data_IF_785776736626
#
_entry.id   IF_785776736626
#
_cell.length_a   1.000
_cell.length_b   1.000
_cell.length_c   1.000
_cell.angle_alpha   90.00
_cell.angle_beta   90.00
_cell.angle_gamma   90.00
#
_symmetry.space_group_name_H-M   'P 1'
#
loop_
_entity.id
_entity.type
_entity.pdbx_description
1 polymer ?
#
# COMPACT_ATOMS: atom_id res chain seq x y z
N UNK A 1 19.11 3.64 -6.30
CA UNK A 1 18.42 2.38 -7.18
C UNK A 1 17.27 1.22 -6.23
N UNK A 2 16.35 0.84 -6.99
CA UNK A 2 15.02 0.24 -6.51
C UNK A 2 15.56 -1.44 -7.19
N UNK A 3 15.47 -1.91 -5.80
CA UNK A 3 15.77 -3.64 -5.98
C UNK A 3 14.74 -4.19 -5.51
N UNK A 4 13.80 -3.85 -4.58
CA UNK A 4 12.93 -4.29 -4.31
C UNK A 4 11.74 -3.46 -4.77
N UNK A 5 10.27 -4.61 -4.96
CA UNK A 5 8.75 -4.45 -4.77
C UNK A 5 8.57 -4.23 -3.82
N UNK A 6 7.39 -3.28 -3.23
CA UNK A 6 6.87 -2.81 -2.41
C UNK A 6 5.38 -3.25 -2.71
N UNK A 7 4.97 -4.61 -1.98
CA UNK A 7 3.73 -5.27 -1.60
C UNK A 7 2.39 -4.66 -1.86
N UNK A 8 1.52 -4.02 -2.20
CA UNK A 8 0.20 -3.36 -2.25
C UNK A 8 -1.30 -4.00 -1.93
N UNK A 9 -1.96 -3.93 -0.95
CA UNK A 9 -3.47 -4.30 -0.97
C UNK A 9 -4.10 -3.36 -0.63
N UNK A 10 -5.24 -3.48 -1.51
CA UNK A 10 -6.26 -1.85 -1.05
C UNK A 10 -7.26 -2.55 -1.01
N UNK A 11 -8.26 -2.08 0.17
CA UNK A 11 -9.91 -2.64 0.24
C UNK A 11 -10.49 -1.42 -0.09
N UNK A 12 -11.93 -1.08 -0.50
CA UNK A 12 -12.98 -0.45 0.27
C UNK A 12 -13.90 -1.26 1.48
N UNK A 13 -14.03 -1.23 2.39
CA UNK A 13 -14.69 -1.75 3.10
C UNK A 13 -15.95 -0.57 3.75
N UNK A 14 -16.98 -1.02 3.31
CA UNK A 14 -18.03 -0.51 3.21
C UNK A 14 -19.45 -1.50 4.74
N UNK A 15 -19.36 -0.56 5.76
CA UNK A 15 -20.55 -0.52 6.78
C UNK A 15 -21.83 -0.17 6.55
N UNK A 16 -22.93 -1.25 6.48
CA UNK A 16 -24.49 -1.14 5.88
C UNK A 16 -25.30 -1.12 7.58
N UNK A 17 -26.22 -0.71 7.87
CA UNK A 17 -26.93 -0.66 8.72
C UNK A 17 -28.36 -0.49 8.05
N UNK A 18 -29.74 -0.55 8.62
CA UNK A 18 -30.98 0.26 8.58
C UNK A 18 -31.16 2.30 8.68
N UNK A 19 -30.61 2.38 9.75
CA UNK A 19 -30.14 3.25 10.26
C UNK A 19 -31.28 4.05 10.72
N UNK A 20 -31.72 5.36 11.06
CA UNK A 20 -32.62 5.81 11.76
C UNK A 20 -32.88 7.44 12.28
N UNK A 21 -34.23 7.71 12.81
CA UNK A 21 -33.81 8.81 13.38
C UNK A 21 -32.99 9.14 14.87
N UNK A 22 -32.25 10.01 14.71
CA UNK A 22 -31.54 9.96 15.63
C UNK A 22 -32.08 10.06 17.52
N UNK A 23 -33.34 10.60 17.68
CA UNK A 23 -33.75 10.43 18.63
C UNK A 23 -34.60 9.16 18.54
N UNK A 24 -35.79 8.89 17.93
CA UNK A 24 -36.89 8.11 18.06
C UNK A 24 -36.15 6.27 17.84
N UNK A 25 -34.81 6.12 17.00
CA UNK A 25 -34.52 5.02 17.24
C UNK A 25 -33.34 5.18 17.58
N UNK A 26 -33.11 5.72 18.75
CA UNK A 26 -31.78 5.82 19.81
C UNK A 26 -31.47 4.16 20.38
N UNK A 27 -30.42 3.90 20.26
CA UNK A 27 -29.83 2.41 20.71
C UNK A 27 -29.91 1.81 18.97
N UNK A 28 -30.06 2.46 17.81
CA UNK A 28 -30.17 1.14 16.86
C UNK A 28 -29.00 1.64 16.08
N UNK A 29 -27.78 0.40 15.76
CA UNK A 29 -26.15 -0.07 14.91
C UNK A 29 -26.72 1.92 14.07
N UNK A 30 -25.53 2.60 14.41
CA UNK A 30 -24.94 2.90 12.91
C UNK A 30 -24.04 2.68 12.52
N UNK A 31 -24.04 3.13 11.00
CA UNK A 31 -23.18 2.81 10.13
C UNK A 31 -21.52 3.45 10.52
N UNK A 32 -21.51 4.46 10.83
CA UNK A 32 -20.07 5.63 11.47
C UNK A 32 -19.74 4.68 12.62
N UNK A 33 -20.46 4.61 13.39
CA UNK A 33 -19.79 3.67 14.65
C UNK A 33 -19.35 2.51 14.78
N UNK A 34 -20.28 1.83 14.01
CA UNK A 34 -19.42 0.24 13.74
C UNK A 34 -18.22 0.20 13.22
N UNK A 35 -18.04 0.72 12.07
CA UNK A 35 -17.14 1.15 11.57
C UNK A 35 -15.70 1.89 11.89
N UNK A 36 -16.24 2.76 12.86
CA UNK A 36 -14.81 3.26 13.67
C UNK A 36 -14.31 2.42 14.61
N UNK A 37 -15.44 1.33 15.24
CA UNK A 37 -15.01 0.49 16.03
C UNK A 37 -14.00 -0.71 14.99
N UNK A 38 -14.21 -0.80 14.48
CA UNK A 38 -13.77 -1.61 12.81
C UNK A 38 -12.05 -1.05 12.99
N UNK A 39 -12.20 0.23 12.68
CA UNK A 39 -10.75 1.23 12.21
C UNK A 39 -9.83 1.21 13.75
N UNK A 40 -10.34 1.42 15.08
CA UNK A 40 -9.89 1.05 16.08
C UNK A 40 -9.23 -0.20 16.28
N UNK A 41 -10.15 -1.89 15.76
CA UNK A 41 -9.30 -2.79 16.06
C UNK A 41 -8.20 -3.25 15.19
N UNK A 42 -8.40 -2.55 13.75
CA UNK A 42 -7.09 -2.40 12.68
C UNK A 42 -6.46 -1.95 13.24
N UNK A 43 -6.35 -0.95 13.18
CA UNK A 43 -5.20 0.20 14.01
C UNK A 43 -4.04 -0.03 15.05
N UNK A 44 -4.91 -1.19 16.00
CA UNK A 44 -4.31 -1.52 17.44
C UNK A 44 -3.76 -2.99 16.95
N UNK A 45 -3.50 -3.32 15.78
CA UNK A 45 -2.58 -4.01 15.59
C UNK A 45 -1.22 -3.94 15.18
N UNK A 46 -0.42 -4.96 16.61
CA UNK A 46 0.73 -4.73 15.91
C UNK A 46 1.30 -5.52 14.44
N UNK A 47 2.32 -4.80 13.86
CA UNK A 47 3.22 -4.89 12.95
C UNK A 47 4.65 -5.29 12.75
N UNK A 48 5.10 -6.25 11.71
CA UNK A 48 6.65 -6.08 11.88
C UNK A 48 7.00 -5.02 11.44
N UNK A 49 8.38 -4.71 11.67
CA UNK A 49 9.31 -3.45 11.15
C UNK A 49 9.83 -4.19 10.51
N UNK A 50 10.64 -5.51 10.31
CA UNK A 50 11.43 -6.04 9.09
C UNK A 50 10.77 -7.39 9.25
N UNK A 51 10.23 -7.58 7.78
CA UNK A 51 10.08 -6.79 6.58
C UNK A 51 9.23 -5.62 7.23
N UNK A 52 9.40 -4.32 6.34
CA UNK A 52 9.01 -3.06 6.81
C UNK A 52 7.62 -3.27 6.42
N UNK A 53 6.41 -3.02 7.44
CA UNK A 53 4.83 -3.65 6.77
C UNK A 53 4.46 -2.36 7.34
N UNK A 54 3.38 -1.43 7.00
CA UNK A 54 2.28 -0.77 6.98
C UNK A 54 1.31 -0.85 7.00
N UNK A 55 0.04 -0.38 7.82
CA UNK A 55 -0.86 0.05 7.26
C UNK A 55 -1.82 1.22 7.24
N UNK A 56 -2.75 1.79 6.23
CA UNK A 56 -3.55 3.29 7.22
C UNK A 56 -4.65 3.36 6.30
N UNK A 57 -5.37 3.76 7.40
CA UNK A 57 -6.79 4.36 6.96
C UNK A 57 -6.46 5.67 6.07
N UNK A 58 -6.96 5.36 4.88
CA UNK A 58 -6.24 6.66 4.36
C UNK A 58 -8.01 7.43 4.08
N UNK A 59 -8.71 7.11 3.77
CA UNK A 59 -10.16 8.24 3.24
C UNK A 59 -11.18 7.54 4.72
N UNK A 60 -12.01 7.86 5.24
CA UNK A 60 -13.71 7.92 5.65
C UNK A 60 -14.46 8.44 5.51
N UNK A 61 -15.87 7.73 5.07
CA UNK A 61 -16.61 8.92 4.68
C UNK A 61 -18.27 7.86 5.31
N UNK A 62 -19.12 9.01 5.60
CA UNK A 62 -20.72 8.48 5.72
C UNK A 62 -21.51 8.73 6.56
N UNK A 63 -22.70 8.38 6.60
CA UNK A 63 -23.90 9.15 6.76
C UNK A 63 -24.64 10.21 6.47
N UNK A 64 -25.73 11.27 6.16
CA UNK A 64 -26.55 11.78 5.48
C UNK A 64 -26.87 13.62 5.89
N UNK A 65 -27.14 13.15 7.38
CA UNK A 65 -27.50 14.01 8.58
C UNK A 65 -27.04 14.10 9.75
N UNK A 66 -27.06 14.90 10.63
CA UNK A 66 -26.62 15.27 11.59
C UNK A 66 -27.61 14.50 12.35
N UNK A 67 -28.82 13.97 12.30
CA UNK A 67 -29.68 13.85 13.04
C UNK A 67 -30.19 12.36 12.45
N UNK A 68 -29.79 11.88 11.91
CA UNK A 68 -30.02 10.05 11.02
C UNK A 68 -29.06 9.87 12.10
N UNK A 69 -28.90 8.69 11.82
CA UNK A 69 -28.69 7.59 12.65
C UNK A 69 -28.01 6.62 10.96
N UNK A 70 -26.79 6.70 10.78
CA UNK A 70 -25.91 6.40 9.48
C UNK A 70 -26.55 5.05 9.34
N UNK A 71 -27.14 4.99 8.00
CA UNK A 71 -27.26 3.78 6.93
C UNK A 71 -26.26 3.20 6.57
N UNK A 72 -25.51 3.94 5.80
CA UNK A 72 -23.87 4.14 5.61
C UNK A 72 -22.70 4.69 5.55
N UNK A 73 -21.50 3.76 5.67
CA UNK A 73 -20.24 4.24 5.93
C UNK A 73 -19.07 3.42 5.13
N UNK A 74 -17.80 4.20 4.88
CA UNK A 74 -17.18 3.67 4.34
C UNK A 74 -15.88 3.84 4.29
N UNK A 75 -14.35 3.45 4.23
CA UNK A 75 -13.33 3.64 4.36
C UNK A 75 -12.39 3.14 3.47
N UNK A 76 -11.08 3.51 3.06
CA UNK A 76 -10.51 2.73 2.14
C UNK A 76 -9.03 2.72 2.92
N UNK A 77 -8.35 0.96 2.99
CA UNK A 77 -7.07 1.05 3.63
C UNK A 77 -6.64 0.71 2.44
N UNK A 78 -4.93 1.03 3.27
CA UNK A 78 -3.85 0.73 2.12
C UNK A 78 -2.73 -0.22 3.28
N UNK A 79 -2.56 -1.47 2.70
CA UNK A 79 -1.49 -2.43 2.96
C UNK A 79 -0.07 -2.63 2.23
N UNK A 80 0.72 -2.33 2.91
CA UNK A 80 1.88 -2.54 2.12
C UNK A 80 3.07 -3.46 3.03
N UNK A 81 3.83 -3.96 2.48
CA UNK A 81 4.89 -4.92 2.84
C UNK A 81 5.99 -4.85 1.87
N UNK A 82 7.27 -5.04 2.23
CA UNK A 82 8.13 -5.19 1.61
C UNK A 82 8.75 -6.86 1.25
N UNK A 83 7.72 -7.69 2.31
CA UNK A 83 8.03 -9.24 2.14
C UNK A 83 6.65 -9.36 1.51
N UNK A 84 6.36 -10.86 0.71
CA UNK A 84 5.10 -11.54 0.12
C UNK A 84 4.52 -11.88 1.46
N UNK A 85 5.17 -12.68 1.97
CA UNK A 85 4.12 -13.70 3.58
C UNK A 85 3.78 -12.64 4.22
N UNK A 86 4.71 -11.44 4.66
CA UNK A 86 3.98 -10.54 5.75
C UNK A 86 3.11 -9.80 4.93
N UNK A 87 2.97 -9.74 3.90
CA UNK A 87 1.50 -8.87 3.39
C UNK A 87 0.34 -9.82 3.01
N UNK A 88 0.43 -11.19 2.71
CA UNK A 88 -0.55 -11.80 2.77
C UNK A 88 -0.57 -12.63 4.44
N UNK A 89 0.16 -12.48 5.00
CA UNK A 89 -0.43 -12.84 6.90
C UNK A 89 -1.35 -11.33 7.36
N UNK A 90 -1.02 -9.97 7.07
CA UNK A 90 -1.54 -8.97 7.07
C UNK A 90 -2.93 -8.96 6.57
N UNK A 91 -3.36 -9.32 4.98
CA UNK A 91 -4.24 -9.43 4.69
C UNK A 91 -5.64 -10.04 5.46
N UNK A 92 -4.55 -11.49 5.97
CA UNK A 92 -5.13 -12.32 6.33
C UNK A 92 -5.78 -11.96 7.64
N UNK A 93 -5.30 -11.70 8.53
CA UNK A 93 -5.60 -10.90 9.94
C UNK A 93 -6.66 -9.25 9.92
N UNK A 94 -6.64 -8.31 8.73
CA UNK A 94 -7.86 -8.36 7.86
C UNK A 94 -8.99 -8.98 7.74
N UNK A 95 -8.88 -9.63 6.87
CA UNK A 95 -10.39 -10.23 6.50
C UNK A 95 -10.62 -11.03 7.86
N UNK A 96 -9.71 -11.83 8.55
CA UNK A 96 -10.71 -12.34 9.63
C UNK A 96 -11.18 -11.73 10.65
N UNK A 97 -11.19 -10.32 11.18
CA UNK A 97 -11.24 -9.22 11.76
C UNK A 97 -12.39 -9.20 11.05
N UNK A 98 -12.97 -8.52 10.01
CA UNK A 98 -13.73 -8.56 8.80
C UNK A 98 -15.39 -9.33 9.02
N UNK A 99 -14.60 -10.33 8.86
CA UNK A 99 -15.31 -11.57 9.19
C UNK A 99 -16.04 -11.72 10.36
N UNK A 100 -14.94 -11.52 11.51
CA UNK A 100 -15.63 -11.72 13.32
C UNK A 100 -17.09 -10.61 13.09
N UNK A 101 -16.29 -9.18 12.88
CA UNK A 101 -17.31 -8.31 13.00
C UNK A 101 -18.54 -8.73 12.11
N UNK A 102 -18.85 -9.17 11.00
CA UNK A 102 -19.68 -9.39 10.78
C UNK A 102 -20.76 -10.93 11.46
N UNK A 103 -19.97 -11.79 12.12
CA UNK A 103 -19.98 -12.78 12.61
C UNK A 103 -20.88 -12.39 14.10
N UNK A 104 -20.22 -11.72 14.69
CA UNK A 104 -20.53 -11.56 16.39
C UNK A 104 -21.89 -10.57 16.48
N UNK A 105 -22.57 -10.07 15.45
CA UNK A 105 -23.96 -9.25 15.32
C UNK A 105 -24.86 -10.16 14.92
N UNK A 106 -24.60 -11.42 13.84
CA UNK A 106 -25.47 -12.29 13.69
C UNK A 106 -26.36 -13.19 15.58
N UNK A 107 -25.12 -12.64 16.11
CA UNK A 107 -25.97 -13.21 17.90
C UNK A 107 -26.80 -11.90 18.55
N UNK A 108 -26.56 -10.91 18.11
CA UNK A 108 -26.64 -9.86 19.32
C UNK A 108 -27.78 -8.84 18.12
N UNK A 109 -29.18 -8.43 18.37
CA UNK A 109 -29.73 -7.63 17.60
C UNK A 109 -29.22 -7.33 16.84
N UNK A 110 -29.01 -7.90 15.51
CA UNK A 110 -29.02 -7.66 13.67
C UNK A 110 -28.77 -6.18 13.22
N UNK A 111 -28.28 -6.28 12.17
CA UNK A 111 -27.90 -4.96 11.70
C UNK A 111 -26.73 -4.62 11.11
N UNK A 112 -25.66 -4.53 11.12
CA UNK A 112 -24.45 -4.71 10.64
C UNK A 112 -24.16 -5.27 9.88
N UNK A 113 -23.66 -5.31 8.87
CA UNK A 113 -23.11 -5.97 7.60
C UNK A 113 -21.80 -5.21 7.20
N UNK A 114 -20.19 -5.80 6.95
CA UNK A 114 -19.05 -5.21 6.72
C UNK A 114 -18.93 -5.89 4.74
N UNK A 115 -18.80 -5.29 3.95
CA UNK A 115 -18.30 -5.74 2.61
C UNK A 115 -16.94 -5.20 2.38
N UNK A 116 -16.30 -5.92 1.78
CA UNK A 116 -14.90 -5.71 1.51
C UNK A 116 -14.65 -5.99 -0.03
N UNK A 117 -14.30 -4.97 -0.19
CA UNK A 117 -13.78 -4.79 -2.30
C UNK A 117 -12.77 -4.59 -2.09
N UNK A 118 -11.72 -5.44 -3.04
CA UNK A 118 -10.43 -5.18 -3.15
C UNK A 118 -10.31 -4.26 -4.58
N UNK A 119 -9.86 -2.85 -4.01
CA UNK A 119 -9.57 -1.54 -4.94
C UNK A 119 -8.21 -1.68 -5.59
N UNK A 120 -7.73 -2.22 -5.45
CA UNK A 120 -6.33 -2.67 -6.14
C UNK A 120 -4.82 -3.44 -5.14
N UNK A 121 -4.39 -3.60 -6.04
CA UNK A 121 -3.38 -5.31 -5.79
C UNK A 121 -1.96 -5.27 -7.01
N UNK A 122 -0.77 -5.21 -5.95
CA UNK A 122 0.27 -5.12 -6.62
C UNK A 122 1.03 -6.29 -5.54
N UNK A 123 2.08 -7.33 -6.34
CA UNK A 123 3.09 -8.43 -5.48
C UNK A 123 3.61 -7.66 -5.12
N UNK A 124 4.89 -8.41 -3.83
CA UNK A 124 5.78 -8.31 -3.51
C UNK A 124 7.06 -8.37 -4.21
N UNK A 125 8.63 -8.79 -4.22
CA UNK A 125 9.10 -8.98 -4.41
C UNK A 125 10.67 -8.09 -4.66
N UNK A 126 11.42 -8.93 -5.03
CA UNK A 126 12.89 -8.44 -5.22
C UNK A 126 14.11 -9.45 -5.35
N UNK A 127 15.52 -8.42 -5.87
CA UNK A 127 16.50 -9.35 -6.27
C UNK A 127 17.64 -8.77 -4.60
N UNK A 128 18.84 -9.89 -4.47
CA UNK A 128 19.67 -9.46 -3.42
C UNK A 128 20.44 -8.03 -4.12
N UNK A 129 20.77 -7.30 -3.05
CA UNK A 129 21.85 -6.00 -3.07
C UNK A 129 23.05 -6.71 -4.20
N UNK A 130 23.31 -8.18 -3.50
CA UNK A 130 24.54 -8.55 -4.19
C UNK A 130 24.39 -9.25 -5.57
N UNK A 131 23.18 -9.44 -6.49
CA UNK A 131 22.72 -9.91 -7.44
C UNK A 131 23.69 -9.09 -8.93
N UNK A 132 24.51 -10.13 -9.68
CA UNK A 132 25.47 -8.81 -10.34
C UNK A 132 24.79 -8.07 -11.25
N UNK A 133 23.29 -7.67 -11.79
CA UNK A 133 22.99 -6.79 -12.46
C UNK A 133 22.28 -5.53 -11.43
N UNK A 134 23.02 -5.73 -10.02
CA UNK A 134 22.45 -4.34 -8.89
C UNK A 134 23.67 -3.63 -8.44
N UNK A 135 24.74 -5.20 -8.89
CA UNK A 135 26.23 -4.13 -8.48
C UNK A 135 26.34 -3.36 -10.03
N UNK A 136 26.47 -3.78 -11.08
CA UNK A 136 26.42 -2.94 -12.30
C UNK A 136 25.83 -2.02 -12.29
N UNK A 137 24.62 -1.74 -11.67
CA UNK A 137 23.91 -0.24 -11.60
C UNK A 137 24.53 0.44 -10.82
N UNK A 138 24.70 0.08 -9.30
CA UNK A 138 25.84 0.87 -8.37
C UNK A 138 27.24 1.28 -8.63
N UNK A 139 27.88 0.34 -9.71
CA UNK A 139 28.82 0.50 -10.16
C UNK A 139 28.87 1.94 -11.50
N UNK A 140 27.54 1.88 -12.36
CA UNK A 140 27.05 2.96 -13.20
C UNK A 140 27.12 4.45 -12.39
N UNK A 141 26.76 4.01 -11.17
CA UNK A 141 26.15 5.79 -10.42
C UNK A 141 27.11 6.43 -9.95
N UNK A 142 28.10 5.22 -9.49
CA UNK A 142 29.41 5.58 -8.90
C UNK A 142 30.74 6.41 -10.25
N UNK A 143 30.40 5.93 -11.14
CA UNK A 143 31.27 6.70 -12.65
C UNK A 143 30.72 7.84 -13.05
N UNK A 144 29.59 8.03 -12.26
CA UNK A 144 29.14 9.63 -12.81
C UNK A 144 29.77 10.49 -11.60
N UNK A 145 30.38 10.14 -10.58
CA UNK A 145 30.80 10.52 -8.93
C UNK A 145 29.49 10.89 -8.21
N UNK A 146 28.45 9.86 -7.84
CA UNK A 146 27.23 9.54 -7.11
C UNK A 146 27.70 8.55 -6.36
N UNK A 147 27.35 8.52 -5.43
CA UNK A 147 27.18 7.30 -3.86
C UNK A 147 25.66 6.89 -4.28
N UNK A 148 25.19 5.67 -4.50
CA UNK A 148 24.46 4.63 -5.21
C UNK A 148 23.92 4.50 -3.88
N UNK A 149 22.20 4.96 -3.82
CA UNK A 149 21.47 4.36 -2.43
C UNK A 149 20.54 3.12 -3.08
N UNK A 150 20.63 1.76 -2.77
CA UNK A 150 19.11 0.90 -2.39
C UNK A 150 18.20 1.03 -1.81
N UNK A 151 17.20 1.13 -2.18
CA UNK A 151 15.56 1.26 -1.68
C UNK A 151 14.88 0.28 -2.51
N UNK A 152 13.78 -0.13 -1.72
CA UNK A 152 12.14 -0.56 -1.76
C UNK A 152 11.26 0.70 -2.91
N UNK A 153 10.36 0.24 -3.43
CA UNK A 153 9.22 0.95 -4.08
C UNK A 153 8.28 0.11 -4.71
N UNK A 154 7.16 0.97 -4.95
CA UNK A 154 5.96 0.18 -5.62
C UNK A 154 5.76 0.65 -7.34
N UNK A 155 6.07 0.38 -8.12
CA UNK A 155 7.08 0.08 -9.75
C UNK A 155 6.04 -0.38 -10.57
N UNK A 156 6.34 -0.40 -11.74
CA UNK A 156 6.12 -1.29 -12.75
C UNK A 156 7.14 -2.40 -12.59
N UNK A 157 8.63 -2.32 -11.68
CA UNK A 157 9.23 -3.49 -11.55
C UNK A 157 8.54 -4.71 -10.36
N UNK A 158 7.63 -4.73 -9.63
CA UNK A 158 6.68 -5.23 -9.22
C UNK A 158 6.40 -6.53 -9.87
N UNK A 159 5.98 -6.88 -11.09
CA UNK A 159 5.64 -7.71 -11.87
C UNK A 159 6.80 -8.86 -11.94
N UNK A 160 8.10 -8.26 -12.49
CA UNK A 160 8.95 -9.37 -12.86
C UNK A 160 10.13 -9.57 -11.42
N UNK A 161 9.88 -8.79 -10.54
CA UNK A 161 10.68 -9.16 -9.78
C UNK A 161 9.71 -10.32 -8.80
N UNK A 162 8.08 -10.19 -8.23
CA UNK A 162 7.22 -11.38 -8.36
C UNK A 162 7.09 -12.31 -8.60
N UNK A 163 8.00 -12.63 -9.81
CA UNK A 163 7.88 -13.84 -10.64
C UNK A 163 9.73 -14.18 -10.70
N UNK A 164 10.15 -13.73 -9.73
CA UNK A 164 11.48 -14.35 -9.60
C UNK A 164 12.64 -13.74 -10.69
N UNK A 165 12.21 -12.92 -11.63
CA UNK A 165 13.13 -12.07 -13.07
C UNK A 165 13.84 -11.36 -12.26
N UNK A 166 15.36 -11.19 -12.51
CA UNK A 166 15.95 -10.42 -12.36
C UNK A 166 15.44 -8.64 -12.86
N UNK A 167 14.96 -7.62 -11.98
CA UNK A 167 14.64 -6.50 -12.65
C UNK A 167 15.01 -5.46 -11.72
N UNK A 168 15.13 -4.50 -11.56
CA UNK A 168 15.28 -2.87 -11.23
C UNK A 168 14.42 -1.62 -11.67
N UNK A 169 14.90 -0.91 -10.70
CA UNK A 169 14.39 0.67 -11.86
C UNK A 169 15.71 1.94 -11.05
N UNK A 170 16.09 2.04 -12.00
CA UNK A 170 17.33 3.26 -11.95
C UNK A 170 16.79 4.50 -12.26
N UNK A 171 16.89 5.84 -11.68
CA UNK A 171 16.50 6.62 -12.36
C UNK A 171 17.93 7.77 -12.93
N UNK A 172 17.19 8.49 -13.80
CA UNK A 172 18.02 9.48 -14.48
C UNK A 172 18.29 10.31 -14.24
N UNK A 173 17.10 11.04 -13.20
CA UNK A 173 17.82 12.64 -12.56
C UNK A 173 16.60 13.01 -11.18
N UNK A 174 17.12 13.19 -10.72
CA UNK A 174 16.56 13.73 -9.05
C UNK A 174 15.22 15.04 -9.31
N UNK A 175 14.47 14.70 -8.44
CA UNK A 175 13.38 15.45 -7.94
C UNK A 175 12.51 15.42 -6.68
N UNK A 176 11.29 15.55 -6.37
CA UNK A 176 10.93 15.95 -5.54
C UNK A 176 9.02 16.53 -5.69
N UNK A 177 8.23 16.03 -4.10
CA UNK A 177 7.15 16.46 -4.08
C UNK A 177 6.55 15.53 -4.65
N UNK A 178 6.46 14.27 -4.91
CA UNK A 178 5.86 13.19 -5.68
C UNK A 178 4.60 12.65 -5.34
N UNK A 179 3.60 13.28 -6.02
CA UNK A 179 2.45 12.54 -5.76
C UNK A 179 1.02 14.10 -5.39
N UNK A 180 1.75 15.41 -5.10
CA UNK A 180 1.34 16.73 -4.81
C UNK A 180 1.60 17.96 -5.81
N UNK A 181 0.66 18.66 -5.80
CA UNK A 181 0.20 19.27 -6.72
C UNK A 181 1.70 20.50 -6.89
N UNK A 182 3.19 20.38 -6.15
CA UNK A 182 4.33 20.54 -6.38
C UNK A 182 5.27 19.90 -6.50
N UNK A 183 5.41 18.49 -7.42
CA UNK A 183 5.71 17.79 -7.78
C UNK A 183 6.88 18.29 -9.22
N UNK A 184 8.02 18.30 -8.98
CA UNK A 184 8.89 18.15 -10.18
C UNK A 184 9.54 17.14 -10.26
N UNK A 185 10.43 17.89 -11.37
CA UNK A 185 11.62 17.43 -11.73
C UNK A 185 12.84 18.27 -12.12
N UNK A 186 14.33 17.74 -11.81
CA UNK A 186 15.47 18.65 -12.71
C UNK A 186 15.55 18.18 -13.99
N UNK A 187 16.16 19.46 -14.35
CA UNK A 187 16.36 19.23 -15.78
C UNK A 187 18.02 18.80 -16.34
N UNK A 188 18.92 19.19 -15.37
CA UNK A 188 19.89 19.34 -15.87
C UNK A 188 20.94 18.10 -15.43
N UNK A 189 20.41 17.35 -14.31
CA UNK A 189 21.28 15.65 -14.29
C UNK A 189 20.67 14.84 -15.44
N UNK A 190 19.35 15.13 -16.31
CA UNK A 190 19.01 14.39 -17.41
C UNK A 190 20.22 13.77 -18.63
N UNK A 191 20.65 14.42 -19.15
CA UNK A 191 21.91 14.13 -19.74
C UNK A 191 22.65 13.22 -19.18
N UNK A 192 23.62 13.57 -17.94
CA UNK A 192 24.40 12.23 -17.07
C UNK A 192 23.84 11.28 -16.87
N UNK A 193 22.35 11.35 -16.20
CA UNK A 193 21.64 10.27 -16.04
C UNK A 193 21.39 9.06 -17.34
N UNK A 194 20.95 10.01 -18.32
CA UNK A 194 21.02 8.91 -19.99
C UNK A 194 22.59 8.11 -19.81
N UNK A 195 23.61 9.13 -20.06
CA UNK A 195 24.93 8.29 -19.87
C UNK A 195 25.38 7.06 -19.17
N UNK A 196 24.40 7.17 -18.05
CA UNK A 196 24.57 6.20 -16.84
C UNK A 196 23.94 5.09 -17.51
N UNK A 197 22.41 5.31 -18.00
CA UNK A 197 21.61 4.82 -18.44
C UNK A 197 22.27 3.62 -19.91
N UNK A 198 22.62 4.08 -20.58
CA UNK A 198 23.40 3.86 -21.62
C UNK A 198 24.53 2.78 -21.48
N UNK A 199 25.33 3.14 -20.55
CA UNK A 199 26.28 2.60 -20.10
C UNK A 199 26.18 1.09 -19.05
N UNK A 200 24.89 1.26 -18.28
CA UNK A 200 24.46 0.18 -17.59
C UNK A 200 23.88 -0.63 -18.99
N UNK A 201 23.07 -0.50 -19.73
CA UNK A 201 22.68 -1.19 -20.64
C UNK A 201 24.20 -1.98 -21.56
N UNK A 202 24.72 -1.34 -21.84
CA UNK A 202 25.97 -1.76 -22.34
C UNK A 202 27.13 -2.98 -21.23
N UNK A 203 26.85 -2.82 -19.98
CA UNK A 203 27.66 -3.57 -19.22
C UNK A 203 26.69 -4.74 -19.19
N UNK A 204 24.95 -5.01 -19.20
CA UNK A 204 24.56 -6.10 -18.46
C UNK A 204 24.95 -6.92 -19.93
N UNK A 205 25.01 -6.86 -21.10
CA UNK A 205 25.59 -7.43 -22.69
C UNK A 205 26.55 -8.47 -22.35
N UNK A 206 27.56 -7.69 -21.38
CA UNK A 206 28.97 -8.66 -20.93
C UNK A 206 28.45 -9.73 -20.00
N UNK A 207 27.58 -9.74 -19.26
CA UNK A 207 27.08 -10.69 -17.95
C UNK A 207 26.78 -11.92 -18.98
#
# INVERSE_FOLDING_TARGET
VYHRAIGVKRYRITAKTAGGHSWSDYGSPSAIHELSKLVVELTSMKLPGSPRTTMNVGKISGGTSINVIASEAALELDLRSEGEESLAELVSQVEKKIARANTLKSTSQAGVTFEAEVIGQRPAGGISADHPLIQLAQESIREQGLEPTLTSGSTDANIPLSKGYPALVLGITSGGGAHTTNEFINLKPIEKGLEQLINFVRSISSL
#
